data_IF_740791339674
#
_entry.id   IF_740791339674
#
_cell.length_a   1.000
_cell.length_b   1.000
_cell.length_c   1.000
_cell.angle_alpha   90.00
_cell.angle_beta   90.00
_cell.angle_gamma   90.00
#
_symmetry.space_group_name_H-M   'P 1'
#
loop_
_entity.id
_entity.type
_entity.pdbx_description
1 polymer ?
#
# COMPACT_ATOMS: atom_id res chain seq x y z
N UNK A 1 52.74 27.48 -15.33
CA UNK A 1 51.30 26.95 -15.66
C UNK A 1 50.76 26.26 -14.30
N UNK A 2 50.09 26.71 -13.47
CA UNK A 2 49.30 26.46 -12.44
C UNK A 2 47.93 25.58 -13.03
N UNK A 3 48.35 23.96 -12.78
CA UNK A 3 46.91 23.64 -13.00
C UNK A 3 45.97 24.02 -12.74
N UNK A 4 44.54 23.60 -13.27
CA UNK A 4 43.42 23.93 -12.88
C UNK A 4 43.10 23.40 -11.50
N UNK A 5 42.31 24.43 -10.40
CA UNK A 5 41.88 24.21 -9.12
C UNK A 5 40.67 22.75 -9.09
N UNK A 6 40.31 21.64 -8.58
CA UNK A 6 40.33 20.70 -8.73
C UNK A 6 38.67 21.04 -8.84
N UNK A 7 38.21 22.08 -8.42
CA UNK A 7 36.98 22.35 -8.23
C UNK A 7 36.52 23.16 -9.60
N UNK A 8 36.98 23.30 -10.45
CA UNK A 8 36.98 24.34 -11.88
C UNK A 8 36.75 23.13 -12.91
N UNK A 9 37.49 22.12 -12.66
CA UNK A 9 37.89 21.16 -13.28
C UNK A 9 36.73 19.93 -13.26
N UNK A 10 36.15 19.89 -11.87
CA UNK A 10 35.18 19.48 -11.52
C UNK A 10 33.58 19.93 -12.14
N UNK A 11 33.46 21.35 -11.84
CA UNK A 11 32.35 21.95 -12.62
C UNK A 11 32.32 22.07 -13.93
N UNK A 12 33.42 21.46 -14.67
CA UNK A 12 33.70 21.72 -15.79
C UNK A 12 32.82 20.91 -16.71
N UNK A 13 33.44 19.41 -16.00
CA UNK A 13 33.14 18.24 -15.91
C UNK A 13 31.75 17.83 -15.95
N UNK A 14 30.86 18.78 -14.64
CA UNK A 14 29.47 18.22 -14.45
C UNK A 14 28.59 19.04 -15.51
N UNK A 15 29.11 20.19 -16.18
CA UNK A 15 28.82 21.03 -17.46
C UNK A 15 28.54 20.09 -18.32
N UNK A 16 29.65 19.33 -18.88
CA UNK A 16 29.67 18.67 -19.60
C UNK A 16 28.98 17.17 -19.77
N UNK A 17 29.26 16.79 -18.80
CA UNK A 17 27.84 15.80 -18.36
C UNK A 17 26.46 16.41 -18.54
N UNK A 18 26.41 17.29 -17.87
CA UNK A 18 24.97 18.27 -17.62
C UNK A 18 24.11 18.25 -19.36
N UNK A 19 24.89 18.31 -20.54
CA UNK A 19 24.56 18.45 -21.66
C UNK A 19 24.10 17.21 -22.63
N UNK A 20 24.34 15.75 -21.70
CA UNK A 20 24.03 14.55 -22.53
C UNK A 20 22.55 14.68 -22.14
N UNK A 21 21.94 14.12 -22.88
CA UNK A 21 20.06 14.12 -23.52
C UNK A 21 19.88 12.86 -22.57
N UNK A 22 20.64 11.78 -23.03
CA UNK A 22 20.79 10.66 -22.06
C UNK A 22 20.86 10.33 -20.82
N UNK A 23 21.27 11.13 -20.17
CA UNK A 23 21.35 11.76 -18.71
C UNK A 23 19.85 12.10 -18.07
N UNK A 24 19.54 13.05 -19.15
CA UNK A 24 18.12 13.57 -19.38
C UNK A 24 17.00 12.67 -18.91
N UNK A 25 16.90 11.91 -19.87
CA UNK A 25 15.96 10.78 -20.17
C UNK A 25 16.10 9.90 -19.31
N UNK A 26 17.34 9.36 -18.40
CA UNK A 26 17.56 8.36 -17.26
C UNK A 26 16.80 8.88 -16.44
N UNK A 27 16.94 10.19 -16.11
CA UNK A 27 16.65 10.49 -14.75
C UNK A 27 15.38 11.21 -15.01
N UNK A 28 14.57 11.33 -15.94
CA UNK A 28 13.44 11.74 -16.24
C UNK A 28 12.27 10.38 -15.68
N UNK A 29 13.05 9.43 -16.56
CA UNK A 29 12.26 8.06 -16.57
C UNK A 29 11.99 7.83 -14.56
N UNK A 30 13.46 7.77 -14.28
CA UNK A 30 13.74 7.44 -12.46
C UNK A 30 12.87 7.85 -12.11
N UNK A 31 12.24 9.07 -12.15
CA UNK A 31 11.59 10.47 -11.43
C UNK A 31 10.20 10.12 -12.06
N UNK A 32 9.97 9.74 -12.75
CA UNK A 32 8.55 9.88 -13.71
C UNK A 32 8.22 7.97 -12.56
N UNK A 33 9.16 7.14 -12.57
CA UNK A 33 8.83 5.47 -11.74
C UNK A 33 8.92 5.85 -10.49
N UNK A 34 9.49 6.69 -9.67
CA UNK A 34 9.23 7.54 -8.24
C UNK A 34 8.30 8.26 -8.49
N UNK A 35 7.54 8.60 -8.93
CA UNK A 35 6.44 9.35 -8.37
C UNK A 35 5.25 8.47 -8.77
N UNK A 36 5.13 7.65 -10.17
CA UNK A 36 4.24 6.64 -10.12
C UNK A 36 3.92 5.56 -9.11
N UNK A 37 5.34 5.19 -8.45
CA UNK A 37 5.22 3.68 -7.65
C UNK A 37 5.02 4.79 -6.38
N UNK A 38 5.16 5.77 -6.05
CA UNK A 38 4.27 7.08 -4.56
C UNK A 38 2.80 6.79 -4.65
N UNK A 39 2.85 7.74 -5.85
CA UNK A 39 1.08 7.60 -6.36
C UNK A 39 0.24 6.04 -6.07
N UNK A 40 0.81 5.59 -6.59
CA UNK A 40 0.22 3.32 -6.66
C UNK A 40 -0.09 3.02 -5.26
N UNK A 41 0.95 3.52 -4.36
CA UNK A 41 0.66 3.57 -3.26
C UNK A 41 0.22 4.30 -2.29
N UNK A 42 0.20 5.46 -2.15
CA UNK A 42 -0.78 6.22 -1.65
C UNK A 42 -2.51 5.98 -2.31
N UNK A 43 -2.34 5.78 -3.47
CA UNK A 43 -3.87 5.23 -3.72
C UNK A 43 -4.69 4.10 -3.45
N UNK A 44 -3.48 2.66 -3.33
CA UNK A 44 -4.13 1.46 -2.17
C UNK A 44 -4.55 2.09 -0.85
N UNK A 45 -2.97 3.00 -0.29
CA UNK A 45 -4.00 3.03 1.18
C UNK A 45 -4.81 4.00 0.98
N UNK A 46 -5.49 4.85 0.89
CA UNK A 46 -6.32 5.52 0.47
C UNK A 46 -7.70 4.49 0.34
N UNK A 47 -7.48 3.85 -0.53
CA UNK A 47 -8.59 3.02 -0.61
C UNK A 47 -8.93 1.71 0.49
N UNK A 48 -7.74 1.38 1.06
CA UNK A 48 -7.94 0.58 2.28
C UNK A 48 -8.74 1.21 3.68
N UNK A 49 -8.07 2.38 3.64
CA UNK A 49 -8.27 3.25 5.03
C UNK A 49 -10.29 3.51 4.69
N UNK A 50 -9.94 3.74 3.18
CA UNK A 50 -11.45 3.67 3.30
C UNK A 50 -12.63 2.74 3.49
N UNK A 51 -12.29 1.67 3.05
CA UNK A 51 -12.80 0.72 3.31
C UNK A 51 -12.77 0.22 5.17
N UNK A 52 -11.93 0.59 5.88
CA UNK A 52 -11.95 0.15 7.06
C UNK A 52 -12.76 1.43 7.96
N UNK A 53 -13.08 2.63 7.05
CA UNK A 53 -13.79 3.66 8.06
C UNK A 53 -15.52 3.19 7.49
N UNK A 54 -15.52 2.68 6.47
CA UNK A 54 -17.01 2.23 6.24
C UNK A 54 -17.22 0.97 6.63
N UNK A 55 -16.15 0.23 7.03
CA UNK A 55 -16.37 -0.75 8.35
C UNK A 55 -16.72 -0.46 9.56
N UNK A 56 -16.18 0.32 9.84
CA UNK A 56 -16.22 0.86 11.01
C UNK A 56 -17.58 1.30 11.40
N UNK A 57 -18.09 2.13 10.61
CA UNK A 57 -19.44 2.70 10.66
C UNK A 57 -20.57 2.03 10.38
N UNK A 58 -20.20 0.99 9.58
CA UNK A 58 -21.51 0.02 9.32
C UNK A 58 -21.09 -0.91 10.44
N UNK A 59 -20.58 -1.39 11.23
CA UNK A 59 -20.11 -1.63 12.54
C UNK A 59 -20.95 -0.97 13.77
N UNK A 60 -21.08 0.12 13.83
CA UNK A 60 -21.22 1.15 14.64
C UNK A 60 -23.20 1.26 14.57
N UNK A 61 -23.40 1.41 13.28
CA UNK A 61 -25.11 1.06 13.07
C UNK A 61 -25.33 0.22 13.35
N UNK A 62 -25.12 -1.04 13.34
CA UNK A 62 -25.23 -2.58 13.62
C UNK A 62 -25.39 -2.86 15.19
N UNK A 63 -24.36 -2.04 15.93
CA UNK A 63 -24.20 -2.19 17.24
C UNK A 63 -25.26 -1.49 18.06
N UNK A 64 -25.48 -0.08 17.70
CA UNK A 64 -26.56 0.50 17.88
C UNK A 64 -28.05 -0.06 17.58
N UNK A 65 -28.80 -0.56 16.53
CA UNK A 65 -29.41 -1.10 16.40
C UNK A 65 -29.39 -2.27 17.19
N UNK A 66 -28.76 -2.99 17.34
CA UNK A 66 -28.66 -4.24 18.40
C UNK A 66 -28.97 -3.73 19.75
N UNK A 67 -28.38 -2.83 20.36
CA UNK A 67 -28.41 -2.13 21.81
C UNK A 67 -30.10 -1.34 21.68
N UNK A 68 -30.67 -1.06 20.67
CA UNK A 68 -31.70 -0.57 20.30
C UNK A 68 -32.85 -1.77 20.89
N UNK A 69 -32.61 -2.74 19.74
CA UNK A 69 -33.11 -3.73 19.76
C UNK A 69 -33.47 -4.79 21.51
N UNK A 70 -32.33 -4.80 21.76
CA UNK A 70 -31.98 -5.47 23.74
C UNK A 70 -32.39 -4.20 24.25
N UNK A 71 -32.85 -3.18 24.20
CA UNK A 71 -33.62 -2.58 25.31
C UNK A 71 -34.67 -2.61 24.95
N UNK A 72 -35.42 -2.94 23.90
CA UNK A 72 -37.07 -3.07 23.50
C UNK A 72 -36.91 -4.52 24.29
N UNK A 73 -36.19 -5.89 24.23
CA UNK A 73 -36.86 -6.81 25.04
C UNK A 73 -35.91 -6.88 26.90
N UNK A 74 -36.08 -5.53 27.27
CA UNK A 74 -35.42 -5.69 28.81
C UNK A 74 -37.12 -5.38 29.41
N UNK A 75 -37.86 -5.51 28.67
CA UNK A 75 -39.22 -5.76 29.85
C UNK A 75 -39.95 -6.90 28.90
N UNK A 76 -40.38 -7.59 30.22
CA UNK A 76 -40.77 -9.35 29.80
C UNK A 76 -41.54 -9.62 28.97
N UNK A 77 -41.15 -9.79 27.42
CA UNK A 77 -41.61 -10.44 25.90
C UNK A 77 -43.16 -11.13 26.73
N UNK A 78 -44.32 -11.37 26.06
CA UNK A 78 -45.32 -12.09 26.60
C UNK A 78 -44.98 -13.38 26.15
N UNK A 79 -44.25 -13.77 24.87
CA UNK A 79 -44.26 -15.34 24.30
C UNK A 79 -42.54 -14.88 24.39
N UNK A 80 -41.34 -16.16 24.56
CA UNK A 80 -40.04 -16.50 24.67
C UNK A 80 -39.85 -16.21 23.04
N UNK A 81 -38.75 -15.33 22.79
CA UNK A 81 -38.33 -15.49 21.32
C UNK A 81 -37.33 -16.05 21.20
N UNK A 82 -36.89 -17.05 20.18
CA UNK A 82 -35.99 -17.65 19.69
C UNK A 82 -34.17 -17.18 19.77
N UNK A 83 -33.60 -18.06 20.53
CA UNK A 83 -32.18 -17.53 20.88
C UNK A 83 -31.41 -16.37 19.24
N UNK A 84 -32.33 -17.37 18.42
CA UNK A 84 -31.39 -16.19 16.96
C UNK A 84 -32.21 -14.81 16.72
N UNK A 85 -33.08 -14.36 17.67
CA UNK A 85 -33.61 -13.34 17.58
C UNK A 85 -33.31 -12.48 18.71
N UNK A 86 -32.57 -13.02 19.38
CA UNK A 86 -33.17 -12.08 20.91
C UNK A 86 -31.26 -11.99 21.30
N UNK A 87 -30.96 -10.38 21.14
CA UNK A 87 -29.50 -10.17 21.09
C UNK A 87 -29.19 -9.99 22.82
N UNK A 88 -30.31 -10.71 23.74
CA UNK A 88 -29.66 -10.60 25.36
C UNK A 88 -29.59 -11.69 25.28
N UNK A 89 -29.91 -13.00 24.60
CA UNK A 89 -29.08 -14.15 24.86
C UNK A 89 -27.92 -14.63 24.52
N UNK A 90 -26.85 -15.15 25.19
CA UNK A 90 -25.16 -14.81 25.22
C UNK A 90 -25.13 -16.06 23.83
N UNK A 91 -25.42 -16.87 23.40
CA UNK A 91 -25.45 -17.66 22.79
C UNK A 91 -25.94 -17.44 21.71
N UNK A 92 -27.17 -16.72 21.22
CA UNK A 92 -27.68 -15.75 19.54
C UNK A 92 -26.61 -15.01 19.95
N UNK A 93 -26.57 -13.85 20.67
CA UNK A 93 -25.60 -12.58 20.74
C UNK A 93 -24.17 -13.39 20.01
N UNK A 94 -23.58 -14.25 20.69
CA UNK A 94 -22.14 -14.82 19.85
C UNK A 94 -22.59 -15.19 18.35
N UNK A 95 -23.51 -15.62 18.03
CA UNK A 95 -23.38 -16.31 16.62
C UNK A 95 -24.00 -15.63 15.61
N UNK A 96 -24.89 -14.55 15.97
CA UNK A 96 -25.87 -13.48 14.96
C UNK A 96 -25.76 -12.47 15.14
N UNK A 97 -25.27 -11.58 16.02
CA UNK A 97 -25.35 -10.21 16.28
C UNK A 97 -23.84 -9.91 16.64
N UNK A 98 -22.69 -10.65 17.43
CA UNK A 98 -21.72 -10.64 17.32
C UNK A 98 -20.66 -10.25 15.37
N UNK A 99 -20.74 -8.77 15.18
CA UNK A 99 -20.01 -8.60 14.44
C UNK A 99 -18.76 -7.56 14.62
N UNK A 100 -17.75 -8.37 15.21
CA UNK A 100 -16.46 -8.04 15.88
C UNK A 100 -15.25 -8.11 14.16
N UNK A 101 -14.19 -6.93 14.09
CA UNK A 101 -13.60 -6.95 13.30
C UNK A 101 -12.02 -6.90 13.65
N UNK A 102 -10.91 -7.25 12.95
CA UNK A 102 -9.75 -6.96 13.28
C UNK A 102 -9.43 -6.34 11.89
N UNK A 103 -8.45 -4.77 12.53
CA UNK A 103 -8.13 -4.55 11.18
C UNK A 103 -6.74 -3.75 11.40
N UNK A 104 -5.84 -3.77 10.01
CA UNK A 104 -5.13 -3.49 9.97
C UNK A 104 -4.44 -2.30 9.50
N UNK A 105 -4.39 -0.81 10.56
CA UNK A 105 -4.34 0.39 10.20
C UNK A 105 -2.98 0.98 9.44
N UNK A 106 -2.85 1.42 8.35
CA UNK A 106 -1.86 1.75 7.25
C UNK A 106 -0.99 3.00 8.52
N UNK A 107 -0.05 2.66 8.26
CA UNK A 107 1.24 3.61 9.13
C UNK A 107 1.45 4.76 7.73
N UNK A 108 2.27 5.68 8.67
CA UNK A 108 2.49 6.52 8.20
C UNK A 108 3.35 6.62 6.78
N UNK A 109 4.37 5.67 6.39
CA UNK A 109 4.82 5.39 5.92
C UNK A 109 4.78 4.34 4.87
N UNK A 110 4.13 3.27 5.31
CA UNK A 110 3.51 2.18 4.59
C UNK A 110 3.03 2.50 3.22
N UNK A 111 3.14 3.74 2.68
CA UNK A 111 2.65 3.95 0.73
C UNK A 111 3.77 3.86 0.39
N UNK A 112 4.74 4.09 1.13
CA UNK A 112 6.34 4.31 0.35
C UNK A 112 7.08 2.82 -0.39
N UNK A 113 6.54 1.61 0.92
CA UNK A 113 6.68 0.49 0.71
C UNK A 113 5.59 -0.56 0.64
N UNK A 114 4.71 -0.70 -0.01
CA UNK A 114 3.65 -1.85 -0.07
C UNK A 114 3.81 -3.07 0.49
N UNK A 115 4.79 -3.64 -0.29
CA UNK A 115 5.31 -5.01 -0.17
C UNK A 115 4.08 -6.09 -0.12
N UNK A 116 4.35 -7.20 0.94
CA UNK A 116 3.21 -7.88 0.63
C UNK A 116 1.93 -7.22 1.72
N UNK A 117 1.65 -5.70 2.12
CA UNK A 117 0.50 -5.18 2.22
C UNK A 117 -0.97 -5.38 1.24
N UNK A 118 -0.69 -5.29 -0.20
CA UNK A 118 -1.60 -6.06 -0.86
C UNK A 118 -2.10 -7.20 -0.96
N UNK A 119 -1.29 -8.28 -0.67
CA UNK A 119 -1.63 -10.02 -0.69
C UNK A 119 -2.61 -9.92 0.53
N UNK A 120 -2.00 -9.14 1.65
CA UNK A 120 -2.93 -9.54 2.98
C UNK A 120 -3.91 -8.46 3.34
N UNK A 121 -4.73 -9.18 3.69
CA UNK A 121 -6.30 -8.46 4.27
C UNK A 121 -6.25 -7.32 5.27
N UNK A 122 -6.76 -6.24 4.56
CA UNK A 122 -6.86 -5.07 5.69
C UNK A 122 -8.00 -5.05 6.46
N UNK A 123 -9.28 -6.17 6.64
CA UNK A 123 -10.04 -6.41 7.68
C UNK A 123 -10.55 -7.75 7.85
N UNK A 124 -10.80 -8.35 8.88
CA UNK A 124 -10.84 -10.00 9.44
C UNK A 124 -12.33 -10.21 10.23
N UNK A 125 -13.15 -10.54 9.84
CA UNK A 125 -14.20 -10.92 10.74
C UNK A 125 -13.34 -11.73 11.82
N UNK A 126 -13.96 -11.35 13.04
CA UNK A 126 -14.08 -12.19 14.33
C UNK A 126 -15.06 -12.90 14.26
N UNK A 127 -14.44 -14.39 14.56
CA UNK A 127 -16.13 -15.41 14.61
C UNK A 127 -15.68 -16.65 15.36
N UNK A 128 -16.86 -16.80 16.23
CA UNK A 128 -16.76 -17.87 17.56
C UNK A 128 -16.62 -19.05 16.75
N UNK A 129 -17.03 -19.44 15.49
CA UNK A 129 -17.07 -20.64 15.23
C UNK A 129 -16.11 -20.55 14.01
N UNK A 130 -15.80 -21.62 13.36
CA UNK A 130 -14.21 -22.07 12.49
C UNK A 130 -15.14 -21.43 10.80
N UNK A 131 -14.29 -20.43 10.74
CA UNK A 131 -14.66 -20.42 9.44
C UNK A 131 -14.16 -21.47 8.05
N UNK A 132 -15.22 -21.90 8.25
CA UNK A 132 -14.93 -23.00 6.80
C UNK A 132 -15.86 -22.56 5.53
N UNK A 133 -15.09 -21.42 4.95
CA UNK A 133 -15.49 -21.06 3.86
C UNK A 133 -14.53 -19.84 3.26
N UNK A 134 -14.90 -19.55 1.62
CA UNK A 134 -14.54 -17.95 1.13
C UNK A 134 -15.02 -16.81 1.24
N UNK A 135 -14.76 -16.51 2.34
CA UNK A 135 -15.44 -15.07 3.20
C UNK A 135 -15.71 -13.98 1.83
N UNK A 136 -16.88 -13.60 1.47
CA UNK A 136 -16.84 -12.36 0.84
C UNK A 136 -16.57 -11.40 0.83
N UNK A 137 -16.24 -10.90 2.06
CA UNK A 137 -14.96 -9.82 2.63
C UNK A 137 -13.49 -10.00 2.20
N UNK A 138 -12.89 -10.95 1.55
CA UNK A 138 -11.88 -11.23 0.71
C UNK A 138 -11.97 -10.37 -0.46
N UNK A 139 -11.46 -9.38 -0.87
CA UNK A 139 -11.48 -8.49 -2.32
C UNK A 139 -10.49 -9.52 -3.12
N UNK A 140 -11.28 -10.64 -3.53
CA UNK A 140 -10.38 -11.59 -4.41
C UNK A 140 -9.94 -10.75 -5.83
N UNK A 141 -8.52 -10.04 -5.77
CA UNK A 141 -8.01 -9.84 -6.63
C UNK A 141 -7.48 -11.11 -7.80
N UNK A 142 -7.66 -10.54 -9.16
CA UNK A 142 -6.97 -12.16 -9.61
C UNK A 142 -5.75 -12.63 -9.84
N UNK A 143 -5.51 -14.28 -9.56
CA UNK A 143 -3.87 -14.42 -9.14
C UNK A 143 -2.88 -13.78 -10.22
N UNK A 144 -2.94 -13.40 -10.96
CA UNK A 144 -2.12 -12.89 -12.11
C UNK A 144 -1.82 -11.26 -12.05
N UNK A 145 -2.74 -10.73 -10.89
CA UNK A 145 -1.89 -9.65 -10.70
C UNK A 145 -1.50 -9.16 -9.49
N UNK A 146 -1.80 -10.48 -9.05
CA UNK A 146 -1.55 -10.45 -7.33
C UNK A 146 0.08 -11.07 -7.58
N UNK A 147 0.78 -12.12 -8.67
CA UNK A 147 1.94 -12.74 -8.72
C UNK A 147 2.90 -11.76 -9.47
N UNK A 148 2.50 -10.56 -9.76
CA UNK A 148 3.41 -9.75 -10.43
C UNK A 148 3.66 -8.30 -9.29
N UNK A 149 3.17 -8.05 -8.07
CA UNK A 149 3.60 -7.56 -6.81
C UNK A 149 2.74 -6.34 -7.48
N UNK A 150 2.18 -4.71 -6.75
CA UNK A 150 2.07 -3.88 -7.11
C UNK A 150 3.48 -3.25 -7.24
N UNK A 151 3.29 -2.36 -8.28
CA UNK A 151 4.95 -1.39 -8.34
C UNK A 151 4.30 -0.55 -7.11
N UNK A 152 5.28 -0.41 -6.77
CA UNK A 152 5.47 0.72 -5.64
C UNK A 152 6.83 1.77 -5.50
N UNK A 153 7.31 2.63 -4.95
CA UNK A 153 8.27 3.70 -4.31
C UNK A 153 9.19 2.64 -3.92
N UNK A 154 9.22 2.22 -3.11
CA UNK A 154 10.64 0.54 -2.57
C UNK A 154 10.49 -0.33 -3.46
N UNK A 155 10.07 -0.75 -4.60
CA UNK A 155 10.94 -1.54 -5.48
C UNK A 155 11.64 -0.68 -6.84
N UNK A 156 11.02 0.88 -7.03
CA UNK A 156 12.33 1.77 -7.42
C UNK A 156 13.57 2.08 -7.07
N UNK A 157 13.77 2.17 -5.56
CA UNK A 157 14.48 2.30 -4.67
C UNK A 157 15.34 1.01 -4.84
N UNK A 158 14.77 -0.02 -4.63
CA UNK A 158 15.72 -1.16 -4.11
C UNK A 158 16.19 -1.82 -5.39
N UNK A 159 15.69 -1.76 -6.57
CA UNK A 159 15.45 -2.57 -8.12
C UNK A 159 15.74 -1.45 -9.45
N UNK A 160 15.11 -0.28 -9.49
CA UNK A 160 15.70 0.55 -10.33
C UNK A 160 16.71 1.45 -10.16
N UNK A 161 16.54 1.97 -9.06
CA UNK A 161 17.75 3.41 -8.78
C UNK A 161 18.79 2.69 -8.63
N UNK A 162 19.54 1.51 -8.24
CA UNK A 162 20.69 0.49 -8.48
C UNK A 162 21.35 0.27 -10.04
N UNK A 163 19.86 0.00 -10.81
CA UNK A 163 20.07 -0.02 -12.41
C UNK A 163 20.90 1.15 -12.59
N UNK A 164 19.86 2.02 -12.36
CA UNK A 164 20.26 3.19 -13.15
C UNK A 164 21.39 4.47 -13.06
N UNK A 165 22.37 3.81 -11.35
CA UNK A 165 23.11 4.31 -11.01
C UNK A 165 24.51 3.63 -11.76
N UNK A 166 23.95 2.56 -12.33
CA UNK A 166 25.48 1.72 -12.78
C UNK A 166 25.37 1.72 -14.29
N UNK A 167 24.05 2.38 -15.04
CA UNK A 167 23.78 2.58 -16.01
C UNK A 167 24.40 3.83 -16.50
N UNK A 168 24.02 5.14 -15.72
CA UNK A 168 24.97 6.62 -15.40
C UNK A 168 25.84 6.28 -15.10
N UNK A 169 26.84 5.67 -14.21
CA UNK A 169 28.11 5.53 -14.11
C UNK A 169 28.88 4.54 -15.46
N UNK A 170 28.36 3.48 -16.22
CA UNK A 170 28.59 3.54 -17.53
C UNK A 170 28.94 4.80 -18.70
N UNK A 171 27.26 5.23 -18.95
CA UNK A 171 27.35 6.31 -19.60
C UNK A 171 28.73 7.60 -19.42
N UNK A 172 28.60 7.76 -18.14
CA UNK A 172 29.40 9.03 -18.27
C UNK A 172 30.88 8.78 -18.12
N UNK A 173 31.16 6.85 -17.91
CA UNK A 173 32.65 6.34 -18.28
C UNK A 173 33.28 6.16 -19.72
N UNK A 174 32.06 5.65 -20.28
CA UNK A 174 31.95 5.93 -22.10
C UNK A 174 32.43 6.97 -22.68
N UNK A 175 31.44 8.39 -21.96
CA UNK A 175 31.47 9.41 -23.21
C UNK A 175 32.68 10.11 -22.75
N UNK A 176 33.90 9.99 -21.31
CA UNK A 176 35.22 9.80 -21.28
C UNK A 176 36.11 9.65 -22.20
N UNK A 177 36.33 8.01 -22.33
CA UNK A 177 36.96 7.56 -23.32
C UNK A 177 36.79 8.09 -24.97
N UNK A 178 35.46 8.40 -25.55
CA UNK A 178 35.57 8.74 -26.63
C UNK A 178 35.94 9.82 -26.55
N UNK A 179 36.23 10.45 -25.91
CA UNK A 179 36.88 12.36 -26.29
C UNK A 179 38.37 11.90 -26.23
N UNK A 180 39.17 11.14 -25.25
CA UNK A 180 40.67 10.80 -25.50
C UNK A 180 41.11 10.24 -27.09
N UNK A 181 39.85 9.37 -27.22
CA UNK A 181 40.54 8.91 -29.03
C UNK A 181 40.50 9.55 -30.30
N UNK A 182 40.07 11.08 -30.13
CA UNK A 182 39.97 12.03 -30.96
C UNK A 182 41.07 12.99 -30.40
N UNK A 183 41.98 13.17 -29.77
CA UNK A 183 42.19 14.41 -29.48
C UNK A 183 43.92 13.59 -29.63
#
# INVERSE_FOLDING_TARGET
MSAPGFFALLRWELRQVGRSRLLWLVLGLLALAMLWGADSGAALHRAQDAAIAQARAADRAWLEQTRERARGYAQPAAEPLPYWQDPTDVAGYSRYFLRAQAYKPNLPSSPLAVGASDLLPTRLPVKLETPFGVEPVYDFEPPRSLGLGRFDLGFVLAYLLPVATILLAALLGASSATTACCA
#
